data_IF_722729482535
#
_entry.id   IF_722729482535
#
_cell.length_a   1.000
_cell.length_b   1.000
_cell.length_c   1.000
_cell.angle_alpha   90.00
_cell.angle_beta   90.00
_cell.angle_gamma   90.00
#
_symmetry.space_group_name_H-M   'P 1'
#
loop_
_entity.id
_entity.type
_entity.pdbx_description
1 polymer ?
#
# COMPACT_ATOMS: atom_id res chain seq x y z
N UNK A 1 35.81 -3.49 1.17
CA UNK A 1 34.51 -1.90 0.70
C UNK A 1 33.88 -2.74 -0.50
N UNK A 2 32.27 -3.39 -0.04
CA UNK A 2 31.80 -4.04 -0.84
C UNK A 2 30.78 -3.20 -1.48
N UNK A 3 30.91 -2.59 -2.43
CA UNK A 3 29.76 -1.56 -3.39
C UNK A 3 28.24 -2.88 -3.43
N UNK A 4 27.42 -2.38 -2.74
CA UNK A 4 26.03 -2.69 -2.71
C UNK A 4 25.53 -2.10 -4.15
N UNK A 5 25.89 -2.79 -5.03
CA UNK A 5 24.73 -2.48 -6.39
C UNK A 5 23.24 -2.89 -6.18
N UNK A 6 23.02 -1.86 -5.40
CA UNK A 6 21.39 -1.16 -4.87
C UNK A 6 20.82 -1.64 -6.32
N UNK A 7 20.39 -2.71 -6.68
CA UNK A 7 19.15 -2.57 -7.92
C UNK A 7 17.84 -1.76 -7.20
N UNK A 8 17.10 -0.66 -7.97
CA UNK A 8 16.58 0.28 -7.64
C UNK A 8 14.87 -0.19 -7.92
N UNK A 9 15.11 -1.87 -8.25
CA UNK A 9 14.39 -2.21 -8.79
C UNK A 9 13.46 -3.15 -7.33
N UNK A 10 14.57 -3.66 -6.90
CA UNK A 10 14.34 -4.39 -5.30
C UNK A 10 14.29 -3.96 -4.20
N UNK A 11 14.61 -2.52 -4.04
CA UNK A 11 14.14 -1.51 -3.15
C UNK A 11 12.71 -0.78 -3.00
N UNK A 12 11.91 -0.82 -4.70
CA UNK A 12 10.79 -0.28 -4.70
C UNK A 12 9.93 -1.86 -4.38
N UNK A 13 10.47 -2.96 -5.01
CA UNK A 13 9.52 -4.09 -4.37
C UNK A 13 9.32 -4.52 -3.06
N UNK A 14 10.10 -3.67 -2.27
CA UNK A 14 10.66 -4.17 -0.57
C UNK A 14 9.87 -2.62 0.08
N UNK A 15 10.32 -2.10 -0.56
CA UNK A 15 9.45 -0.69 0.45
C UNK A 15 7.79 -0.89 -0.66
N UNK A 16 6.89 -1.26 -1.51
CA UNK A 16 5.87 -1.78 -1.79
C UNK A 16 5.50 -2.63 -0.65
N UNK A 17 5.83 -3.16 -0.67
CA UNK A 17 5.35 -4.80 0.51
C UNK A 17 5.66 -4.21 1.77
N UNK A 18 6.64 -3.59 1.87
CA UNK A 18 6.49 -2.92 3.45
C UNK A 18 5.12 -2.04 3.95
N UNK A 19 4.69 -1.18 2.68
CA UNK A 19 3.50 -0.60 2.92
C UNK A 19 2.27 -1.36 2.91
N UNK A 20 2.27 -2.42 2.10
CA UNK A 20 1.56 -3.19 2.00
C UNK A 20 0.71 -4.08 3.18
N UNK A 21 2.28 -4.44 3.90
CA UNK A 21 1.88 -4.72 5.39
C UNK A 21 1.67 -4.24 6.21
N UNK A 22 1.80 -2.80 6.19
CA UNK A 22 1.71 -1.92 7.28
C UNK A 22 -0.14 -1.79 7.02
N UNK A 23 -0.95 -1.71 5.78
CA UNK A 23 -2.08 -1.53 5.50
C UNK A 23 -2.86 -2.79 6.15
N UNK A 24 -2.28 -4.34 5.69
CA UNK A 24 -3.10 -5.46 6.42
C UNK A 24 -2.76 -5.16 7.66
N UNK A 25 -1.72 -4.89 8.64
CA UNK A 25 -1.94 -4.37 10.05
C UNK A 25 -3.05 -3.67 10.59
N UNK A 26 -3.22 -2.61 9.53
CA UNK A 26 -4.09 -1.55 9.95
C UNK A 26 -5.91 -2.34 9.98
N UNK A 27 -5.70 -2.83 9.04
CA UNK A 27 -7.17 -4.01 8.52
C UNK A 27 -7.20 -5.06 9.62
N UNK A 28 -5.97 -5.81 10.19
CA UNK A 28 -6.43 -6.48 11.42
C UNK A 28 -6.37 -6.22 12.76
N UNK A 29 -6.09 -5.24 12.77
CA UNK A 29 -6.16 -4.21 13.64
C UNK A 29 -8.01 -3.75 13.84
N UNK A 30 -8.67 -3.72 12.97
CA UNK A 30 -10.23 -3.20 12.25
C UNK A 30 -10.06 -1.96 12.67
N UNK A 31 -8.78 -1.46 12.11
CA UNK A 31 -9.07 0.31 11.63
C UNK A 31 -8.76 0.80 10.19
N UNK A 32 -9.10 -0.05 9.41
CA UNK A 32 -9.12 0.33 8.20
C UNK A 32 -9.76 -1.56 7.47
N UNK A 33 -10.24 -1.09 6.42
CA UNK A 33 -11.14 -2.39 5.12
C UNK A 33 -10.87 -1.95 3.71
N UNK A 34 -10.20 -3.12 3.32
CA UNK A 34 -9.44 -3.69 1.74
C UNK A 34 -11.32 -3.29 1.08
N UNK A 35 -11.43 -2.62 -0.03
CA UNK A 35 -12.19 -2.69 -0.73
C UNK A 35 -11.73 -3.11 -2.10
N UNK A 36 -12.45 -3.13 -3.03
CA UNK A 36 -12.28 -3.45 -4.90
C UNK A 36 -13.76 -2.28 -5.19
N UNK A 37 -13.09 -1.68 -5.83
CA UNK A 37 -13.97 -0.41 -6.29
C UNK A 37 -14.81 -1.48 -7.69
N UNK A 38 -15.64 -0.72 -8.78
CA UNK A 38 -16.41 -1.00 -10.10
C UNK A 38 -15.05 -0.76 -10.96
N UNK A 39 -13.81 -0.37 -11.11
CA UNK A 39 -13.16 -0.43 -12.13
C UNK A 39 -11.85 -1.57 -11.42
N UNK A 40 -12.22 -2.05 -10.35
CA UNK A 40 -11.40 -3.40 -9.96
C UNK A 40 -10.20 -2.98 -9.70
N UNK A 41 -9.72 -1.86 -9.04
CA UNK A 41 -8.80 -1.15 -8.08
C UNK A 41 -9.22 -1.66 -6.29
N UNK A 42 -7.99 -1.47 -6.24
CA UNK A 42 -7.35 -1.91 -4.52
C UNK A 42 -8.23 -0.56 -3.71
N UNK A 43 -8.77 -0.69 -2.74
CA UNK A 43 -8.96 0.54 -2.14
C UNK A 43 -8.50 0.55 -0.58
N UNK A 44 -8.22 0.96 0.44
CA UNK A 44 -8.33 1.03 1.71
C UNK A 44 -9.03 2.33 2.35
N UNK A 45 -10.04 1.42 2.91
CA UNK A 45 -11.09 2.68 3.41
C UNK A 45 -10.53 2.41 4.96
N UNK A 46 -10.22 3.81 5.10
CA UNK A 46 -10.40 3.61 7.14
C UNK A 46 -11.09 3.80 7.74
N UNK A 47 -11.41 3.56 9.36
CA UNK A 47 -12.57 3.88 10.01
C UNK A 47 -12.65 5.15 10.18
N UNK A 48 -11.42 6.22 10.19
CA UNK A 48 -11.48 7.76 9.83
C UNK A 48 -11.98 8.29 9.02
N UNK A 49 -12.45 7.48 8.20
CA UNK A 49 -13.13 8.28 6.88
C UNK A 49 -12.45 8.76 5.68
N UNK A 50 -11.18 8.59 5.83
CA UNK A 50 -10.10 8.87 4.68
C UNK A 50 -9.85 7.11 3.86
N UNK A 51 -9.67 7.76 2.51
CA UNK A 51 -9.95 6.22 1.10
C UNK A 51 -8.58 6.32 0.96
N UNK A 52 -7.88 5.65 0.53
CA UNK A 52 -6.36 5.29 -0.44
C UNK A 52 -6.84 4.01 -1.46
N UNK A 53 -6.27 5.08 -2.63
CA UNK A 53 -6.16 3.81 -3.73
C UNK A 53 -4.97 3.40 -4.18
N UNK A 54 -4.88 1.88 -4.03
CA UNK A 54 -3.50 1.32 -4.81
C UNK A 54 -3.34 1.01 -5.88
N UNK A 55 -2.49 1.67 -6.78
CA UNK A 55 -2.28 1.54 -8.35
C UNK A 55 -1.02 0.84 -8.39
N UNK A 56 -0.73 0.91 -9.59
CA UNK A 56 0.85 0.65 -10.05
C UNK A 56 1.92 1.94 -9.77
N UNK A 57 1.39 3.22 -9.75
CA UNK A 57 2.46 3.90 -9.44
C UNK A 57 2.06 4.06 -7.70
N UNK A 58 1.95 3.54 -7.35
CA UNK A 58 1.74 3.65 -5.49
C UNK A 58 0.65 4.11 -5.09
N UNK A 59 0.51 4.40 -3.97
CA UNK A 59 -0.80 4.86 -3.34
C UNK A 59 -1.01 6.37 -3.17
N UNK A 60 -2.63 6.42 -3.36
CA UNK A 60 -3.26 7.71 -3.67
C UNK A 60 -4.70 8.42 -2.91
N UNK A 61 -4.13 9.01 -1.87
CA UNK A 61 -5.42 9.56 -1.21
C UNK A 61 -6.41 9.94 -1.73
N UNK A 62 -7.90 9.84 -1.63
CA UNK A 62 -8.76 10.05 -2.12
C UNK A 62 -9.70 11.05 -1.27
N UNK A 63 -9.79 10.87 -0.34
CA UNK A 63 -10.66 11.34 0.42
C UNK A 63 -9.94 12.29 2.04
#
# INVERSE_FOLDING_TARGET
MRTISVDPTNEQSEARHQVEAHCQSLVDIGAARWWVNDDGATELHMTSGETYLFGELGVTRLK
#
